data_IF_773048198417
#
_entry.id   IF_773048198417
#
_cell.length_a   1.000
_cell.length_b   1.000
_cell.length_c   1.000
_cell.angle_alpha   90.00
_cell.angle_beta   90.00
_cell.angle_gamma   90.00
#
_symmetry.space_group_name_H-M   'P 1'
#
loop_
_entity.id
_entity.type
_entity.pdbx_description
1 polymer ?
#
# COMPACT_ATOMS: atom_id res chain seq x y z
N UNK A 1 -0.36 11.14 1.68
CA UNK A 1 -0.38 12.29 0.38
C UNK A 1 -1.95 11.61 -0.45
N UNK A 2 -2.59 11.97 0.33
CA UNK A 2 -3.60 11.14 0.39
C UNK A 2 -4.55 11.35 -1.14
N UNK A 3 -4.54 12.86 -1.69
CA UNK A 3 -4.86 13.38 -2.74
C UNK A 3 -4.46 13.21 -3.81
N UNK A 4 -3.19 12.88 -4.03
CA UNK A 4 -2.32 12.30 -5.14
C UNK A 4 -2.69 10.94 -6.02
N UNK A 5 -3.03 11.21 -7.56
CA UNK A 5 -3.04 9.93 -7.94
C UNK A 5 -1.94 9.04 -7.66
N UNK A 6 -1.85 7.75 -7.96
CA UNK A 6 -1.66 6.76 -8.23
C UNK A 6 0.20 7.20 -9.24
N UNK A 7 -0.46 7.40 -10.27
CA UNK A 7 0.03 8.02 -11.69
C UNK A 7 1.18 9.12 -11.69
N UNK A 8 1.02 9.99 -10.09
CA UNK A 8 1.21 11.02 -10.04
C UNK A 8 2.30 10.95 -9.46
N UNK A 9 1.90 10.36 -8.38
CA UNK A 9 2.91 9.52 -6.86
C UNK A 9 4.38 9.27 -7.64
N UNK A 10 4.36 8.16 -8.61
CA UNK A 10 5.21 7.59 -9.55
C UNK A 10 5.60 8.40 -10.35
N UNK A 11 5.55 9.11 -10.65
CA UNK A 11 5.97 10.08 -11.50
C UNK A 11 6.75 11.31 -10.94
N UNK A 12 6.42 11.58 -9.57
CA UNK A 12 7.04 12.27 -8.60
C UNK A 12 8.35 11.52 -7.75
N UNK A 13 8.51 10.74 -7.40
CA UNK A 13 9.08 9.98 -7.37
C UNK A 13 10.29 9.73 -8.33
N UNK A 14 9.78 9.47 -9.71
CA UNK A 14 11.18 9.47 -11.01
C UNK A 14 11.54 10.95 -11.32
N UNK A 15 11.03 11.81 -10.99
CA UNK A 15 11.05 13.27 -11.14
C UNK A 15 12.36 13.69 -10.15
N UNK A 16 11.84 13.09 -9.02
CA UNK A 16 12.82 13.36 -7.70
C UNK A 16 14.21 12.88 -8.06
N UNK A 17 14.22 11.59 -8.06
CA UNK A 17 15.23 10.68 -8.02
C UNK A 17 15.97 11.47 -9.33
N UNK A 18 15.62 11.35 -10.44
CA UNK A 18 16.08 12.32 -11.72
C UNK A 18 16.69 13.25 -11.23
N UNK A 19 16.21 14.33 -10.34
CA UNK A 19 16.94 15.38 -10.46
C UNK A 19 17.81 15.68 -9.08
N UNK A 20 18.47 14.02 -8.03
CA UNK A 20 18.84 14.62 -6.96
C UNK A 20 17.92 15.11 -5.99
N UNK A 21 17.01 15.43 -5.85
CA UNK A 21 16.47 16.03 -4.65
C UNK A 21 17.15 15.36 -3.41
N UNK A 22 16.31 16.25 -2.24
CA UNK A 22 16.18 15.97 -0.70
C UNK A 22 15.66 14.49 -1.09
N UNK A 23 17.15 13.38 -0.42
CA UNK A 23 16.78 11.92 0.17
C UNK A 23 15.35 11.80 1.00
N UNK A 24 15.58 12.55 2.09
CA UNK A 24 14.18 12.50 2.60
C UNK A 24 12.93 12.73 2.10
N UNK A 25 13.00 13.60 1.08
CA UNK A 25 11.78 13.79 0.13
C UNK A 25 11.41 12.67 -0.76
N UNK A 26 12.45 11.81 -1.13
CA UNK A 26 12.60 10.77 -2.09
C UNK A 26 12.13 9.28 -1.24
N UNK A 27 12.18 9.33 0.08
CA UNK A 27 12.19 8.55 1.37
C UNK A 27 10.41 9.09 1.40
N UNK A 28 10.33 9.54 1.63
CA UNK A 28 8.84 9.87 1.72
C UNK A 28 7.93 9.62 1.13
N UNK A 29 8.10 9.63 -0.64
CA UNK A 29 7.28 9.21 -1.39
C UNK A 29 7.42 7.98 -1.88
N UNK A 30 8.87 7.17 -1.95
CA UNK A 30 9.00 5.63 -1.77
C UNK A 30 7.63 4.62 -0.51
N UNK A 31 7.95 5.62 0.72
CA UNK A 31 7.24 5.11 1.82
C UNK A 31 5.58 5.24 1.46
N UNK A 32 5.56 6.19 0.69
CA UNK A 32 3.95 6.35 0.27
C UNK A 32 3.59 5.77 -0.76
N UNK A 33 4.50 5.25 -1.61
CA UNK A 33 3.97 3.92 -2.85
C UNK A 33 4.36 2.14 -2.43
N UNK A 34 4.73 1.88 -1.19
CA UNK A 34 4.84 1.06 -1.15
C UNK A 34 3.46 0.76 0.02
N UNK A 35 2.85 1.71 1.14
CA UNK A 35 1.67 1.69 1.53
C UNK A 35 0.74 1.59 0.63
N UNK A 36 0.39 2.26 -0.18
CA UNK A 36 -0.51 2.09 -1.50
C UNK A 36 -0.56 0.79 -2.13
N UNK A 37 0.55 -0.19 -2.22
CA UNK A 37 0.95 -1.26 -2.80
C UNK A 37 0.20 -2.63 -1.92
N UNK A 38 0.56 -2.09 -0.82
CA UNK A 38 0.66 -3.10 0.30
C UNK A 38 -1.39 -2.78 0.84
N UNK A 39 -1.59 -1.69 1.08
CA UNK A 39 -3.17 -1.23 0.90
C UNK A 39 -4.28 -2.20 -0.22
N UNK A 40 -3.43 -2.15 -1.73
CA UNK A 40 -4.05 -2.65 -2.64
C UNK A 40 -3.91 -4.64 -2.58
N UNK A 41 -2.94 -4.96 -2.31
CA UNK A 41 -3.03 -6.26 -2.00
C UNK A 41 -3.56 -6.63 -0.63
N UNK A 42 -4.14 -6.28 0.53
CA UNK A 42 -4.65 -6.28 1.34
C UNK A 42 -5.71 -6.66 0.92
N UNK A 43 -6.25 -5.37 0.19
CA UNK A 43 -7.81 -5.20 0.15
C UNK A 43 -8.46 -6.29 -1.14
N UNK A 44 -7.25 -6.75 -1.72
CA UNK A 44 -7.19 -7.92 -3.34
C UNK A 44 -7.82 -9.08 -2.28
N UNK A 45 -6.72 -9.43 -1.01
CA UNK A 45 -6.50 -11.01 -0.35
C UNK A 45 -8.17 -10.77 0.57
N UNK A 46 -9.08 -9.53 0.86
CA UNK A 46 -9.91 -9.58 1.56
C UNK A 46 -11.55 -10.05 0.76
N UNK A 47 -11.09 -10.07 -0.37
CA UNK A 47 -12.18 -10.99 -1.31
C UNK A 47 -12.08 -12.29 -1.49
N UNK A 48 -11.23 -12.97 -0.65
CA UNK A 48 -11.04 -14.55 -0.93
C UNK A 48 -11.25 -15.10 0.55
N UNK A 49 -10.81 -14.29 1.80
CA UNK A 49 -10.31 -14.88 2.89
C UNK A 49 -11.50 -14.35 4.12
N UNK A 50 -13.11 -14.15 3.62
CA UNK A 50 -14.20 -13.76 4.39
C UNK A 50 -15.10 -14.92 4.40
N UNK A 51 -14.43 -16.32 5.02
CA UNK A 51 -14.90 -17.63 5.15
C UNK A 51 -14.42 -18.07 5.98
N UNK A 52 -14.59 -17.42 7.85
CA UNK A 52 -14.30 -18.17 8.85
C UNK A 52 -15.41 -17.73 9.71
N UNK A 53 -16.34 -18.80 9.42
CA UNK A 53 -17.58 -18.92 10.07
C UNK A 53 -17.18 -18.85 11.44
N UNK A 54 -18.11 -18.51 12.27
CA UNK A 54 -17.88 -17.98 13.69
C UNK A 54 -17.99 -19.45 14.86
N UNK A 55 -18.20 -20.41 13.98
CA UNK A 55 -18.62 -21.44 14.21
C UNK A 55 -17.98 -23.17 14.43
N UNK A 56 -16.71 -22.14 13.32
CA UNK A 56 -15.39 -23.41 13.28
C UNK A 56 -14.12 -22.93 14.63
N UNK A 57 -14.90 -22.61 15.48
CA UNK A 57 -13.89 -21.83 16.92
C UNK A 57 -14.41 -22.60 18.05
N UNK A 58 -15.93 -23.62 17.87
CA UNK A 58 -16.28 -24.03 19.02
C UNK A 58 -16.30 -25.77 18.77
N UNK A 59 -15.46 -26.13 17.82
CA UNK A 59 -15.51 -27.65 17.78
C UNK A 59 -14.09 -28.56 18.56
N UNK A 60 -12.81 -27.61 19.10
CA UNK A 60 -11.86 -27.86 20.11
C UNK A 60 -12.03 -27.54 21.49
N UNK A 61 -13.30 -27.98 22.02
CA UNK A 61 -12.86 -28.21 23.21
C UNK A 61 -14.17 -29.33 23.82
#
# INVERSE_FOLDING_TARGET
>A
MDTLSDKLLVQAYKDAKRNNLNPEFIRILEEEIHHRVLRKVLSNSQGRDMLFDEESLMEIQ
#
